data_IF_580976303564
#
_entry.id   IF_580976303564
#
_cell.length_a   1.000
_cell.length_b   1.000
_cell.length_c   1.000
_cell.angle_alpha   90.00
_cell.angle_beta   90.00
_cell.angle_gamma   90.00
#
_symmetry.space_group_name_H-M   'P 1'
#
loop_
_entity.id
_entity.type
_entity.pdbx_description
1 polymer ?
#
# COMPACT_ATOMS: atom_id res chain seq x y z
N UNK A 1 -24.74 -13.21 3.14
CA UNK A 1 -24.85 -12.56 2.43
C UNK A 1 -24.75 -10.99 1.86
N UNK A 2 -25.89 -10.21 2.60
CA UNK A 2 -25.40 -8.76 2.35
C UNK A 2 -24.09 -8.33 2.36
N UNK A 3 -23.50 -8.52 3.49
CA UNK A 3 -22.61 -8.33 3.78
C UNK A 3 -21.29 -8.54 2.78
N UNK A 4 -21.20 -9.72 2.14
CA UNK A 4 -20.53 -9.99 0.79
C UNK A 4 -20.71 -9.37 -0.53
N UNK A 5 -21.94 -8.17 -0.71
CA UNK A 5 -22.00 -7.00 -1.47
C UNK A 5 -21.68 -5.89 -1.42
N UNK A 6 -21.12 -5.83 -0.38
CA UNK A 6 -20.28 -4.64 0.42
C UNK A 6 -19.15 -4.11 -0.11
N UNK A 7 -18.46 -5.16 -0.64
CA UNK A 7 -17.11 -4.71 -1.54
C UNK A 7 -17.02 -4.28 -2.45
N UNK A 8 -18.86 -4.51 -3.26
CA UNK A 8 -18.65 -3.87 -4.58
C UNK A 8 -19.91 -2.57 -4.12
N UNK A 9 -19.71 -1.49 -5.27
CA UNK A 9 -20.63 -0.29 -5.31
C UNK A 9 -21.49 -0.65 -6.53
N UNK A 10 -21.60 -1.32 -7.32
CA UNK A 10 -22.38 -1.79 -8.76
C UNK A 10 -22.52 -3.19 -8.73
N UNK A 11 -24.07 -3.55 -9.37
CA UNK A 11 -24.94 -4.99 -9.15
C UNK A 11 -25.45 -5.29 -7.39
N UNK A 12 -25.92 -6.61 -8.06
CA UNK A 12 -27.12 -6.81 -6.48
C UNK A 12 -27.02 -8.38 -6.68
N UNK A 13 -27.54 -9.18 -5.80
CA UNK A 13 -27.92 -10.61 -5.84
C UNK A 13 -29.50 -11.06 -6.00
N UNK A 14 -29.35 -12.14 -6.22
CA UNK A 14 -30.48 -12.70 -6.84
C UNK A 14 -30.26 -14.00 -5.89
N UNK A 15 -30.72 -14.16 -4.77
CA UNK A 15 -31.46 -14.96 -3.84
C UNK A 15 -32.31 -16.26 -3.85
N UNK A 16 -32.49 -17.51 -3.92
CA UNK A 16 -33.45 -18.20 -3.93
C UNK A 16 -33.16 -19.06 -2.56
N UNK A 17 -34.08 -19.40 -1.36
CA UNK A 17 -34.00 -20.21 -0.03
C UNK A 17 -34.95 -21.63 -0.89
N UNK A 18 -35.11 -22.12 -1.47
CA UNK A 18 -35.88 -23.07 -2.10
C UNK A 18 -35.28 -24.20 -1.59
N UNK A 19 -34.00 -24.42 -1.76
CA UNK A 19 -33.30 -25.49 -1.59
C UNK A 19 -33.13 -25.80 -0.03
N UNK A 20 -33.08 -24.58 0.76
CA UNK A 20 -33.18 -24.61 2.51
C UNK A 20 -33.84 -25.46 2.54
N UNK A 21 -33.63 -26.44 3.59
CA UNK A 21 -34.81 -27.34 4.79
C UNK A 21 -35.44 -26.60 5.46
N UNK A 22 -36.33 -26.73 5.50
CA UNK A 22 -37.77 -25.69 6.56
C UNK A 22 -38.72 -25.27 5.54
N UNK A 23 -40.14 -25.25 6.38
CA UNK A 23 -41.48 -24.95 5.82
C UNK A 23 -41.43 -23.17 6.37
N UNK A 24 -40.38 -22.63 6.97
CA UNK A 24 -40.97 -21.66 7.21
C UNK A 24 -40.07 -20.22 6.76
N UNK A 25 -40.09 -19.26 6.25
CA UNK A 25 -39.09 -18.24 5.29
C UNK A 25 -38.02 -17.67 6.42
N UNK A 26 -38.69 -17.70 7.66
CA UNK A 26 -38.31 -16.51 9.13
C UNK A 26 -37.19 -17.83 9.13
N UNK A 27 -37.58 -19.16 9.61
CA UNK A 27 -36.85 -19.89 9.97
C UNK A 27 -35.38 -20.36 9.12
N UNK A 28 -35.73 -20.44 8.04
CA UNK A 28 -34.62 -20.63 7.33
C UNK A 28 -33.23 -19.32 7.41
N UNK A 29 -34.21 -18.21 7.36
CA UNK A 29 -33.25 -17.11 7.33
C UNK A 29 -32.22 -16.57 9.08
N UNK A 30 -33.45 -17.25 10.29
CA UNK A 30 -32.63 -17.13 11.49
C UNK A 30 -32.37 -17.92 12.20
N UNK A 31 -32.20 -19.16 11.69
CA UNK A 31 -31.88 -20.66 12.28
C UNK A 31 -31.03 -20.66 13.20
N UNK A 32 -29.97 -19.52 12.66
CA UNK A 32 -28.16 -19.70 13.51
C UNK A 32 -27.79 -21.11 12.85
N UNK A 33 -28.10 -22.28 12.39
CA UNK A 33 -27.17 -23.51 12.30
C UNK A 33 -25.77 -22.70 11.58
N UNK A 34 -24.75 -23.57 12.06
CA UNK A 34 -23.41 -23.17 11.50
C UNK A 34 -23.30 -23.62 10.27
N UNK A 35 -22.26 -22.24 9.53
CA UNK A 35 -22.49 -22.74 8.25
C UNK A 35 -21.68 -22.24 7.60
N UNK A 36 -21.02 -22.06 6.39
CA UNK A 36 -20.12 -21.45 5.78
C UNK A 36 -20.76 -20.76 4.15
N UNK A 37 -21.13 -19.97 3.28
CA UNK A 37 -21.25 -19.49 2.33
C UNK A 37 -19.75 -18.89 1.01
N UNK A 38 -20.09 -20.02 0.68
CA UNK A 38 -18.65 -19.54 -0.73
C UNK A 38 -19.29 -19.64 -1.83
N UNK A 39 -18.81 -18.38 -2.38
CA UNK A 39 -18.63 -18.12 -3.93
C UNK A 39 -17.92 -18.81 -4.90
N UNK A 40 -18.35 -19.64 -5.83
CA UNK A 40 -17.90 -20.46 -7.04
C UNK A 40 -18.34 -19.49 -8.61
N UNK A 41 -17.35 -19.91 -9.07
CA UNK A 41 -17.62 -19.53 -10.57
C UNK A 41 -18.34 -20.63 -11.29
N UNK A 42 -19.03 -20.16 -12.21
CA UNK A 42 -20.01 -21.42 -12.86
C UNK A 42 -19.22 -22.43 -13.85
N UNK A 43 -17.78 -22.32 -14.04
CA UNK A 43 -17.06 -23.25 -14.97
C UNK A 43 -16.60 -24.31 -13.21
N UNK A 44 -16.78 -23.96 -12.01
CA UNK A 44 -16.26 -24.90 -11.36
C UNK A 44 -17.16 -25.32 -10.38
N UNK A 45 -18.30 -25.15 -10.69
CA UNK A 45 -19.60 -25.15 -9.79
C UNK A 45 -19.99 -27.20 -9.44
N UNK A 46 -19.93 -27.73 -11.22
CA UNK A 46 -19.75 -28.82 -10.33
C UNK A 46 -18.93 -29.72 -9.91
N UNK A 47 -17.34 -29.54 -10.38
CA UNK A 47 -16.32 -29.75 -9.43
C UNK A 47 -16.27 -29.52 -7.72
N UNK A 48 -16.81 -28.63 -7.22
CA UNK A 48 -17.00 -27.97 -6.03
C UNK A 48 -18.34 -28.92 -5.67
N UNK A 49 -19.25 -29.18 -6.47
CA UNK A 49 -20.25 -29.84 -6.12
C UNK A 49 -20.26 -31.31 -5.43
N UNK A 50 -19.51 -31.71 -6.42
CA UNK A 50 -18.73 -33.22 -6.31
C UNK A 50 -18.28 -33.64 -5.35
N UNK A 51 -17.23 -32.74 -4.99
CA UNK A 51 -16.16 -32.81 -4.02
C UNK A 51 -16.95 -32.28 -2.41
N UNK A 52 -18.23 -31.91 -2.37
CA UNK A 52 -19.00 -31.89 -1.24
C UNK A 52 -19.93 -32.75 -1.30
N UNK A 53 -20.44 -33.71 -2.25
CA UNK A 53 -20.83 -34.78 -2.13
C UNK A 53 -20.16 -36.07 -1.80
N UNK A 54 -18.67 -36.46 -2.13
CA UNK A 54 -17.74 -37.21 -1.67
C UNK A 54 -17.71 -36.98 0.20
N UNK A 55 -17.50 -35.43 0.00
CA UNK A 55 -17.17 -35.82 1.54
C UNK A 55 -18.26 -35.52 2.44
N UNK A 56 -19.55 -35.56 1.81
CA UNK A 56 -20.84 -36.20 2.97
C UNK A 56 -21.32 -34.80 3.27
N UNK A 57 -20.76 -33.14 2.91
CA UNK A 57 -21.26 -32.23 3.25
C UNK A 57 -22.56 -31.57 2.69
N UNK A 58 -23.13 -31.56 3.23
CA UNK A 58 -24.76 -30.77 3.01
C UNK A 58 -24.57 -29.56 2.94
N UNK A 59 -25.26 -28.85 1.22
CA UNK A 59 -24.85 -27.73 0.53
C UNK A 59 -26.62 -27.60 -0.15
N UNK A 60 -26.42 -26.29 -0.21
CA UNK A 60 -27.20 -25.40 -1.37
C UNK A 60 -26.81 -24.82 -1.89
N UNK A 61 -27.16 -24.41 -3.39
CA UNK A 61 -27.24 -23.50 -4.56
C UNK A 61 -28.36 -21.92 -4.28
N UNK A 62 -27.83 -21.24 -3.03
CA UNK A 62 -28.68 -20.39 -2.94
C UNK A 62 -28.63 -19.11 -3.51
N UNK A 63 -27.94 -18.30 -4.07
CA UNK A 63 -27.83 -17.16 -4.65
C UNK A 63 -26.96 -16.97 -5.92
N UNK A 64 -27.11 -16.07 -6.93
CA UNK A 64 -26.19 -16.05 -7.75
C UNK A 64 -26.09 -14.29 -7.77
N UNK A 65 -24.94 -13.44 -8.06
CA UNK A 65 -24.33 -12.66 -8.49
C UNK A 65 -25.38 -11.50 -9.74
N UNK A 66 -25.74 -10.24 -9.55
CA UNK A 66 -26.36 -10.20 -10.75
C UNK A 66 -26.13 -8.51 -11.32
N UNK A 67 -25.32 -8.12 -12.45
CA UNK A 67 -25.15 -6.99 -12.90
C UNK A 67 -26.03 -5.85 -13.09
N UNK A 68 -27.14 -5.76 -12.98
CA UNK A 68 -28.19 -4.99 -13.26
C UNK A 68 -28.62 -3.98 -12.44
N UNK A 69 -29.01 -4.29 -11.04
CA UNK A 69 -29.23 -3.45 -9.34
C UNK A 69 -28.95 -3.55 -8.71
N UNK A 70 -28.68 -2.63 -8.09
CA UNK A 70 -28.10 -2.60 -6.89
C UNK A 70 -29.21 -3.23 -5.54
N UNK A 71 -29.42 -4.15 -5.77
CA UNK A 71 -30.80 -4.74 -4.82
C UNK A 71 -30.38 -6.21 -4.82
N UNK A 72 -30.98 -6.60 -3.22
CA UNK A 72 -30.48 -8.24 -2.70
C UNK A 72 -32.49 -8.76 -2.66
N UNK A 73 -32.62 -9.73 -4.41
CA UNK A 73 -34.00 -10.32 -4.30
C UNK A 73 -34.17 -11.08 -3.62
N UNK A 74 -34.79 -11.28 -2.81
CA UNK A 74 -34.95 -12.58 -1.94
C UNK A 74 -36.35 -13.26 -2.24
N UNK A 75 -35.99 -14.46 -2.46
CA UNK A 75 -37.35 -15.31 -2.89
C UNK A 75 -37.18 -16.70 -2.14
N UNK A 76 -38.52 -17.37 -1.60
CA UNK A 76 -38.73 -18.98 -1.23
C UNK A 76 -40.08 -18.87 -1.46
N UNK A 77 -40.53 -19.72 -2.67
CA UNK A 77 -41.95 -20.03 -3.42
C UNK A 77 -42.56 -18.94 -3.55
N UNK A 78 -43.61 -18.51 -2.74
CA UNK A 78 -44.27 -17.12 -2.65
C UNK A 78 -44.16 -16.12 -2.30
N UNK A 79 -42.98 -16.17 -1.31
CA UNK A 79 -42.67 -14.95 -0.25
C UNK A 79 -41.29 -14.08 -1.66
N UNK A 80 -41.57 -13.10 -1.74
CA UNK A 80 -40.24 -11.99 -2.14
C UNK A 80 -40.43 -10.81 -1.71
N UNK A 81 -39.07 -10.82 -1.79
CA UNK A 81 -38.93 -9.49 -0.75
C UNK A 81 -37.19 -8.46 -1.79
N UNK A 82 -37.44 -7.42 -1.75
CA UNK A 82 -36.52 -6.97 -2.82
C UNK A 82 -35.82 -6.03 -1.44
N UNK A 83 -34.62 -5.70 -1.38
CA UNK A 83 -33.74 -5.02 0.07
C UNK A 83 -32.94 -4.33 -0.96
N UNK A 84 -32.75 -3.17 -0.41
CA UNK A 84 -31.88 -2.05 -0.94
C UNK A 84 -30.65 -2.45 -0.42
N UNK A 85 -29.59 -2.91 -1.17
CA UNK A 85 -27.80 -3.32 0.09
C UNK A 85 -27.14 -2.04 0.22
N UNK A 86 -27.31 -0.98 -0.67
CA UNK A 86 -27.06 0.36 -0.28
C UNK A 86 -27.64 1.27 1.15
N UNK A 87 -28.81 0.93 1.45
CA UNK A 87 -29.49 1.08 2.44
C UNK A 87 -29.15 0.54 3.76
N UNK A 88 -29.37 -0.69 3.29
CA UNK A 88 -28.84 -1.63 4.64
C UNK A 88 -27.11 -1.93 4.84
N UNK A 89 -26.75 -1.37 3.74
CA UNK A 89 -24.97 -1.38 3.91
C UNK A 89 -24.99 0.07 5.33
N UNK A 90 -26.04 1.07 4.96
CA UNK A 90 -25.59 2.24 5.83
C UNK A 90 -26.13 2.31 7.01
N UNK A 91 -27.28 1.02 7.09
CA UNK A 91 -27.56 0.90 8.69
C UNK A 91 -26.74 -0.37 9.50
N UNK A 92 -25.90 -1.38 8.68
CA UNK A 92 -25.22 -2.03 8.97
C UNK A 92 -23.65 -1.48 9.95
N UNK A 93 -23.50 -0.18 8.97
CA UNK A 93 -22.24 0.57 9.22
C UNK A 93 -22.55 1.47 10.36
N UNK A 94 -23.83 1.85 10.94
CA UNK A 94 -24.34 3.15 11.69
C UNK A 94 -23.56 3.06 12.90
N UNK A 95 -23.66 1.91 13.66
CA UNK A 95 -22.87 1.73 14.71
C UNK A 95 -21.78 1.99 15.05
N UNK A 96 -20.78 1.92 13.73
CA UNK A 96 -19.17 1.98 13.43
C UNK A 96 -19.30 3.08 13.36
N UNK A 97 -20.20 4.13 12.58
CA UNK A 97 -20.06 5.72 12.18
C UNK A 97 -19.96 6.17 13.37
N UNK A 98 -20.79 6.07 14.44
CA UNK A 98 -21.57 5.94 15.85
C UNK A 98 -20.06 6.78 16.98
N UNK A 99 -19.47 5.59 17.05
CA UNK A 99 -18.26 5.34 17.38
C UNK A 99 -17.04 6.55 16.71
N UNK A 100 -16.87 5.96 15.38
CA UNK A 100 -16.03 6.36 14.85
C UNK A 100 -16.00 8.27 14.64
N UNK A 101 -16.74 8.61 14.98
CA UNK A 101 -17.45 10.33 15.39
C UNK A 101 -17.24 10.47 16.47
N UNK A 102 -17.24 9.69 17.25
CA UNK A 102 -16.20 10.10 18.94
C UNK A 102 -14.97 10.10 18.61
N UNK A 103 -14.69 9.32 18.01
CA UNK A 103 -13.19 9.48 17.87
C UNK A 103 -12.23 10.04 16.93
N UNK A 104 -12.43 10.33 16.01
CA UNK A 104 -12.14 11.44 14.99
C UNK A 104 -12.79 12.78 14.81
N UNK A 105 -11.90 13.67 14.70
CA UNK A 105 -11.64 14.90 14.48
C UNK A 105 -12.13 15.58 12.61
N UNK A 106 -12.47 17.14 13.36
CA UNK A 106 -13.16 17.44 11.74
C UNK A 106 -14.19 16.84 10.89
N UNK A 107 -15.05 16.16 11.25
CA UNK A 107 -16.38 15.66 10.85
C UNK A 107 -15.78 14.36 9.90
N UNK A 108 -14.06 13.58 9.90
CA UNK A 108 -13.34 13.13 8.82
C UNK A 108 -14.81 11.67 8.92
N UNK A 109 -15.46 10.82 10.67
CA UNK A 109 -16.11 9.95 10.58
C UNK A 109 -17.31 10.60 9.45
N UNK A 110 -17.85 11.03 9.38
CA UNK A 110 -18.99 11.92 8.20
C UNK A 110 -18.46 11.20 6.83
N UNK A 111 -16.97 11.76 6.59
CA UNK A 111 -16.90 11.74 5.31
C UNK A 111 -16.69 10.50 4.75
N UNK A 112 -16.19 9.33 5.87
CA UNK A 112 -15.99 7.90 5.63
C UNK A 112 -17.36 7.77 5.15
N UNK A 113 -18.51 7.55 5.93
CA UNK A 113 -19.67 6.88 6.11
C UNK A 113 -20.21 7.62 4.86
N UNK A 114 -19.87 8.73 4.48
CA UNK A 114 -20.77 9.05 2.73
C UNK A 114 -19.93 8.68 1.78
N UNK A 115 -18.83 8.81 1.80
CA UNK A 115 -18.06 8.55 0.51
C UNK A 115 -17.67 7.51 -0.30
N UNK A 116 -17.74 6.15 0.86
CA UNK A 116 -17.34 4.93 0.27
C UNK A 116 -17.87 4.40 -0.54
N UNK A 117 -18.91 5.13 -1.41
CA UNK A 117 -19.58 4.57 -2.71
C UNK A 117 -18.71 5.20 -3.66
N UNK A 118 -18.44 6.71 -3.38
CA UNK A 118 -17.96 7.16 -4.35
C UNK A 118 -16.23 7.28 -4.62
N UNK A 119 -15.32 6.63 -3.87
CA UNK A 119 -14.20 6.66 -3.75
C UNK A 119 -13.91 4.83 -3.89
N UNK A 120 -14.34 4.07 -5.02
CA UNK A 120 -13.63 2.42 -5.10
C UNK A 120 -12.03 2.79 -5.24
N UNK A 121 -11.30 1.64 -4.97
CA UNK A 121 -10.67 1.14 -5.32
C UNK A 121 -10.24 0.87 -6.89
N UNK A 122 -9.17 2.06 -7.31
CA UNK A 122 -9.01 1.86 -8.70
C UNK A 122 -7.88 1.38 -9.24
N UNK A 123 -7.39 0.46 -10.47
CA UNK A 123 -6.23 0.10 -10.85
C UNK A 123 -6.47 -0.04 -12.15
N UNK A 124 -5.36 0.69 -12.80
CA UNK A 124 -4.85 0.70 -14.46
C UNK A 124 -3.77 0.69 -14.07
N UNK A 125 -2.86 -0.19 -14.99
CA UNK A 125 -1.49 -0.79 -15.75
C UNK A 125 -1.11 -0.26 -16.28
N UNK A 126 0.15 -0.14 -17.10
CA UNK A 126 0.92 0.47 -17.94
C UNK A 126 0.25 -0.83 -19.10
N UNK A 127 -0.43 -0.46 -20.09
CA UNK A 127 -0.08 -1.83 -21.66
C UNK A 127 0.99 -3.01 -21.47
N UNK A 128 2.59 -2.64 -21.40
CA UNK A 128 3.02 -3.03 -21.71
C UNK A 128 3.35 -4.10 -20.12
N UNK A 129 2.47 -3.68 -18.75
CA UNK A 129 3.21 -4.77 -17.73
C UNK A 129 2.10 -5.44 -18.03
N UNK A 130 3.16 -7.04 -18.03
CA UNK A 130 2.84 -8.38 -18.27
C UNK A 130 2.84 -9.08 -16.94
N UNK A 131 3.03 -8.64 -15.51
CA UNK A 131 2.87 -9.43 -14.18
C UNK A 131 3.74 -10.62 -14.18
N UNK A 132 4.76 -10.29 -15.02
CA UNK A 132 5.50 -11.65 -14.85
C UNK A 132 7.49 -11.37 -14.19
N UNK A 133 7.70 -11.76 -13.57
CA UNK A 133 9.56 -11.82 -12.65
C UNK A 133 10.63 -11.65 -14.06
N UNK A 134 10.24 -12.40 -15.36
CA UNK A 134 10.94 -12.26 -16.28
C UNK A 134 10.91 -11.00 -17.19
N UNK A 135 9.55 -10.15 -17.16
CA UNK A 135 9.65 -8.80 -17.39
C UNK A 135 10.64 -8.33 -17.23
N UNK A 136 11.24 -8.25 -16.21
CA UNK A 136 12.24 -7.63 -15.46
C UNK A 136 13.46 -8.31 -15.21
N UNK A 137 13.72 -9.45 -15.49
CA UNK A 137 14.97 -10.12 -15.82
C UNK A 137 15.65 -10.63 -14.32
N UNK A 138 14.17 -10.84 -13.42
CA UNK A 138 14.24 -11.61 -12.22
C UNK A 138 13.66 -12.83 -12.19
N UNK A 139 14.21 -13.66 -10.95
CA UNK A 139 14.03 -14.48 -10.56
C UNK A 139 13.85 -15.05 -9.32
N UNK A 140 12.58 -15.61 -9.22
CA UNK A 140 12.23 -16.04 -7.68
C UNK A 140 12.98 -16.70 -6.97
N UNK A 141 14.21 -17.60 -7.53
CA UNK A 141 14.95 -18.65 -6.77
C UNK A 141 16.45 -17.64 -6.89
N UNK A 142 16.73 -16.55 -6.98
CA UNK A 142 18.03 -15.99 -6.88
C UNK A 142 18.89 -16.44 -5.82
N UNK A 143 18.69 -16.95 -4.94
CA UNK A 143 19.37 -17.60 -3.99
C UNK A 143 19.94 -18.70 -4.21
N UNK A 144 19.64 -19.85 -4.97
CA UNK A 144 20.23 -20.68 -5.51
C UNK A 144 20.46 -20.44 -6.84
N UNK A 145 21.02 -19.44 -7.21
CA UNK A 145 21.72 -19.30 -9.08
C UNK A 145 22.54 -17.98 -8.77
N UNK A 146 22.56 -17.50 -7.85
CA UNK A 146 23.35 -15.93 -7.72
C UNK A 146 24.58 -16.62 -6.94
N UNK A 147 26.08 -16.46 -7.80
CA UNK A 147 27.56 -17.14 -7.42
C UNK A 147 27.64 -15.91 -6.08
N UNK A 148 29.19 -16.19 -5.00
CA UNK A 148 29.50 -14.78 -4.47
C UNK A 148 29.55 -13.96 -5.47
N UNK A 149 30.89 -14.34 -6.45
CA UNK A 149 30.97 -13.36 -7.65
C UNK A 149 30.22 -12.03 -8.11
N UNK A 150 28.90 -12.71 -8.46
CA UNK A 150 27.55 -12.15 -8.56
C UNK A 150 27.00 -11.23 -7.21
N UNK A 151 27.26 -11.59 -6.74
CA UNK A 151 27.08 -10.78 -5.29
C UNK A 151 28.21 -9.62 -5.22
N UNK A 152 29.39 -9.72 -5.25
CA UNK A 152 30.34 -8.86 -4.95
C UNK A 152 30.08 -7.38 -6.06
N UNK A 153 29.84 -8.15 -7.38
CA UNK A 153 29.01 -7.18 -8.38
C UNK A 153 28.19 -6.59 -8.12
N UNK A 154 27.47 -6.72 -7.48
CA UNK A 154 25.67 -6.29 -7.42
C UNK A 154 25.96 -5.05 -6.29
N UNK A 155 24.88 -3.97 -7.23
CA UNK A 155 24.61 -2.50 -5.86
C UNK A 155 24.60 -2.59 -4.77
N UNK A 156 25.31 -2.33 -4.02
CA UNK A 156 25.00 -2.38 -2.16
C UNK A 156 23.79 -1.76 -1.87
N UNK A 157 22.54 -1.89 -1.26
CA UNK A 157 21.55 -1.31 -1.01
C UNK A 157 22.01 -1.47 0.57
N UNK A 158 21.65 -0.30 1.35
CA UNK A 158 21.52 -0.45 3.01
C UNK A 158 20.22 -0.08 3.41
N UNK A 159 19.59 -0.71 4.34
CA UNK A 159 18.57 -0.36 4.84
C UNK A 159 18.80 0.30 6.27
N UNK A 160 18.50 1.52 6.74
CA UNK A 160 18.92 2.09 8.10
C UNK A 160 17.73 1.66 8.83
N UNK A 161 17.87 1.42 10.07
CA UNK A 161 17.27 1.47 10.78
C UNK A 161 17.23 2.02 12.35
N UNK A 162 16.32 2.26 13.31
CA UNK A 162 16.31 2.88 14.70
C UNK A 162 15.55 1.88 15.36
N UNK A 163 15.84 2.33 16.65
CA UNK A 163 14.58 1.31 17.72
C UNK A 163 13.18 2.12 17.26
N UNK A 164 12.51 0.93 17.26
CA UNK A 164 10.76 0.79 16.73
C UNK A 164 10.24 0.95 15.34
N UNK A 165 11.64 1.01 14.64
CA UNK A 165 11.45 1.04 12.58
C UNK A 165 10.78 -0.67 12.89
N UNK A 166 10.51 -0.81 11.28
CA UNK A 166 9.45 -2.06 11.08
C UNK A 166 9.12 -1.64 9.58
N UNK A 167 9.06 -3.14 8.58
CA UNK A 167 9.71 -3.10 7.56
C UNK A 167 10.60 -3.92 7.01
N UNK A 168 11.83 -3.62 7.85
CA UNK A 168 13.00 -4.22 7.33
C UNK A 168 13.09 -5.14 6.04
N UNK A 169 12.40 -6.05 6.58
CA UNK A 169 12.35 -7.59 5.75
C UNK A 169 11.48 -7.62 4.46
N UNK A 170 10.48 -6.60 4.26
CA UNK A 170 9.82 -6.62 3.02
C UNK A 170 10.62 -6.06 2.05
N UNK A 171 11.45 -4.49 2.64
CA UNK A 171 11.86 -3.47 1.86
C UNK A 171 13.30 -4.78 1.87
N UNK A 172 13.86 -5.35 2.58
CA UNK A 172 15.09 -6.28 2.24
C UNK A 172 14.74 -7.20 1.01
N UNK A 173 13.38 -7.59 1.25
CA UNK A 173 13.63 -8.33 -0.07
C UNK A 173 13.29 -7.86 -1.52
N UNK A 174 12.46 -7.08 -1.30
CA UNK A 174 11.96 -6.19 -2.71
C UNK A 174 13.43 -5.83 -3.12
N UNK A 175 14.57 -5.12 -2.63
CA UNK A 175 15.46 -4.80 -2.87
C UNK A 175 16.00 -5.83 -3.60
N UNK A 176 16.61 -7.22 -2.60
CA UNK A 176 17.37 -8.42 -3.05
C UNK A 176 16.76 -9.23 -4.19
N UNK A 177 15.06 -9.44 -4.54
CA UNK A 177 14.61 -9.36 -5.87
C UNK A 177 14.94 -8.48 -6.73
N UNK A 178 15.24 -7.24 -6.83
CA UNK A 178 15.71 -6.28 -7.73
C UNK A 178 17.05 -6.71 -8.15
N UNK A 179 17.57 -7.04 -7.56
CA UNK A 179 19.01 -7.41 -7.71
C UNK A 179 20.38 -7.14 -6.83
N UNK A 180 19.87 -6.45 -5.95
CA UNK A 180 20.91 -5.62 -4.58
C UNK A 180 21.37 -7.04 -4.02
N UNK A 181 22.76 -6.47 -3.76
CA UNK A 181 22.98 -7.13 -2.31
C UNK A 181 22.56 -5.93 -1.35
N UNK A 182 22.02 -6.14 -0.16
CA UNK A 182 21.60 -5.67 0.64
C UNK A 182 22.36 -5.90 2.49
N UNK A 183 22.43 -4.78 3.20
CA UNK A 183 22.96 -4.85 4.36
C UNK A 183 22.27 -3.68 5.40
N UNK A 184 22.17 -4.53 6.33
CA UNK A 184 21.34 -3.93 7.40
C UNK A 184 21.69 -3.50 8.41
N UNK A 185 21.74 -2.08 8.70
CA UNK A 185 22.65 -0.75 9.50
C UNK A 185 22.12 -0.08 10.30
N UNK A 186 22.48 -0.22 11.54
CA UNK A 186 21.98 0.37 12.79
C UNK A 186 22.43 1.43 12.89
N UNK A 187 21.45 2.47 13.66
CA UNK A 187 22.02 4.06 14.13
C UNK A 187 23.11 3.71 14.74
N UNK A 188 23.49 2.85 15.57
CA UNK A 188 24.13 2.64 16.25
C UNK A 188 25.96 2.10 15.32
N UNK A 189 25.51 2.06 14.12
CA UNK A 189 26.86 1.78 13.59
C UNK A 189 27.15 2.63 12.85
N UNK A 190 26.42 3.55 12.74
CA UNK A 190 26.63 5.20 11.77
C UNK A 190 27.13 5.96 13.04
N UNK A 191 26.73 6.33 14.21
CA UNK A 191 26.68 6.96 15.53
C UNK A 191 28.11 6.12 15.84
N UNK A 192 28.83 5.02 16.34
CA UNK A 192 29.93 4.68 16.34
C UNK A 192 30.52 4.63 15.45
N UNK A 193 30.74 4.80 13.77
CA UNK A 193 31.60 5.09 12.82
C UNK A 193 31.95 3.54 12.29
N UNK A 194 31.28 2.81 12.85
CA UNK A 194 31.44 1.14 11.92
C UNK A 194 31.02 0.95 10.48
N UNK A 195 30.13 2.36 10.43
CA UNK A 195 29.77 1.93 9.25
C UNK A 195 29.61 3.56 8.77
N UNK A 196 30.37 3.91 7.31
CA UNK A 196 30.00 5.39 6.91
C UNK A 196 29.53 5.55 5.58
N UNK A 197 28.48 3.91 4.67
CA UNK A 197 27.91 4.18 3.86
C UNK A 197 28.91 4.69 2.47
N UNK A 198 30.28 4.66 2.67
CA UNK A 198 30.87 4.87 1.63
C UNK A 198 31.01 3.62 0.42
N UNK A 199 30.84 2.51 0.52
CA UNK A 199 30.60 1.40 -0.50
C UNK A 199 28.85 1.36 -0.81
N UNK A 200 28.22 2.03 -0.33
CA UNK A 200 26.70 1.59 -0.35
C UNK A 200 26.07 2.71 -1.85
N UNK A 201 25.14 2.18 -2.52
CA UNK A 201 24.85 2.97 -3.90
C UNK A 201 23.50 3.42 -3.42
N UNK A 202 22.67 2.89 -2.41
CA UNK A 202 21.17 3.02 -1.61
C UNK A 202 21.06 3.17 -0.28
N UNK A 203 20.74 3.66 -0.09
CA UNK A 203 19.88 3.53 1.50
C UNK A 203 18.57 3.95 1.55
N UNK A 204 17.80 3.06 2.11
CA UNK A 204 16.60 3.11 2.62
C UNK A 204 16.43 3.00 4.10
N UNK A 205 15.48 4.09 4.35
CA UNK A 205 14.87 4.63 6.02
C UNK A 205 13.54 3.61 5.62
N UNK A 206 13.21 2.85 6.53
CA UNK A 206 12.31 2.02 6.87
C UNK A 206 10.91 3.00 7.15
N UNK A 207 10.01 2.45 7.46
CA UNK A 207 8.64 2.62 8.58
C UNK A 207 8.78 1.88 9.65
N UNK A 208 7.93 2.52 10.54
CA UNK A 208 7.75 2.35 11.68
C UNK A 208 6.94 3.30 12.90
N UNK A 209 8.21 3.24 14.27
CA UNK A 209 7.51 4.28 14.85
C UNK A 209 8.96 4.40 15.83
N UNK A 210 10.01 4.92 15.26
CA UNK A 210 11.68 5.18 15.81
C UNK A 210 11.44 5.88 17.27
N UNK A 211 12.04 5.11 17.85
CA UNK A 211 12.11 5.78 19.43
C UNK A 211 10.73 6.10 19.98
N UNK A 212 9.91 5.76 19.49
CA UNK A 212 8.47 5.02 19.95
C UNK A 212 7.54 6.82 19.73
N UNK A 213 8.51 7.61 18.86
CA UNK A 213 7.93 9.08 18.39
C UNK A 213 7.60 9.64 19.56
N UNK A 214 8.50 9.85 20.95
CA UNK A 214 7.82 10.49 22.15
C UNK A 214 7.90 11.80 21.74
N UNK A 215 9.00 12.39 20.77
CA UNK A 215 9.18 13.58 20.82
C UNK A 215 8.66 14.58 19.22
N UNK A 216 7.43 13.25 18.70
CA UNK A 216 6.82 13.81 17.36
C UNK A 216 7.49 12.37 16.26
N UNK A 217 6.61 12.42 15.36
CA UNK A 217 7.47 11.22 14.18
C UNK A 217 8.59 11.42 13.77
N UNK A 218 9.60 10.50 13.98
CA UNK A 218 11.10 10.53 13.36
C UNK A 218 12.19 11.78 14.18
N UNK A 219 11.73 12.57 14.57
CA UNK A 219 12.62 13.55 15.48
C UNK A 219 13.42 12.66 16.12
N UNK A 220 13.29 11.79 17.20
CA UNK A 220 14.49 11.46 17.68
C UNK A 220 15.56 10.55 16.41
N UNK A 221 14.83 10.47 15.67
CA UNK A 221 15.91 9.09 14.70
C UNK A 221 16.57 10.88 14.15
N UNK A 222 15.90 11.64 13.79
CA UNK A 222 16.86 12.84 13.19
C UNK A 222 17.63 13.58 14.12
N UNK A 223 17.15 13.41 15.47
CA UNK A 223 18.02 14.12 16.11
C UNK A 223 19.34 13.25 16.03
N UNK A 224 19.44 12.08 16.32
CA UNK A 224 20.08 10.80 15.85
C UNK A 224 21.42 11.31 14.91
N UNK A 225 21.14 11.60 14.07
CA UNK A 225 21.87 12.38 12.89
C UNK A 225 22.18 13.97 13.34
N UNK A 226 21.61 14.18 13.40
CA UNK A 226 21.89 16.06 13.55
C UNK A 226 22.85 16.30 14.21
N UNK A 227 23.01 15.43 15.80
CA UNK A 227 23.30 15.86 17.11
C UNK A 227 24.68 14.76 17.10
N UNK A 228 25.11 13.92 16.20
CA UNK A 228 26.25 12.60 16.31
C UNK A 228 26.91 13.02 14.51
N UNK A 229 28.33 13.65 15.05
CA UNK A 229 28.86 14.37 14.27
C UNK A 229 29.68 12.98 12.86
N UNK A 230 29.56 11.56 13.58
CA UNK A 230 29.70 10.55 12.79
C UNK A 230 28.79 10.15 12.18
N UNK A 231 27.40 10.36 12.56
CA UNK A 231 26.46 9.85 11.63
C UNK A 231 25.97 10.66 10.44
N UNK A 232 26.15 12.25 10.86
CA UNK A 232 25.81 12.84 10.16
C UNK A 232 26.73 13.13 8.98
N UNK A 233 28.26 13.32 9.56
CA UNK A 233 29.37 12.82 8.08
C UNK A 233 29.25 11.79 7.08
N UNK A 234 28.64 10.38 7.45
CA UNK A 234 28.11 9.56 7.04
C UNK A 234 27.02 9.95 5.89
N UNK A 235 26.07 10.62 6.54
CA UNK A 235 24.83 10.95 6.06
C UNK A 235 25.35 12.18 4.25
N UNK A 236 26.00 13.28 5.05
CA UNK A 236 26.26 13.79 3.98
C UNK A 236 27.37 13.66 3.42
N UNK A 237 27.93 12.90 3.53
CA UNK A 237 28.86 12.01 2.00
C UNK A 237 28.09 11.45 1.00
N UNK A 238 27.21 10.22 1.80
CA UNK A 238 26.46 9.94 1.19
C UNK A 238 25.38 10.72 -0.15
N UNK A 239 24.82 11.81 0.59
CA UNK A 239 23.75 13.06 -0.32
C UNK A 239 24.80 13.59 -1.21
N UNK A 240 26.27 14.20 -0.96
CA UNK A 240 27.23 14.28 -1.96
C UNK A 240 27.65 13.93 -3.23
N UNK A 241 27.56 12.30 -3.17
CA UNK A 241 27.97 11.62 -3.81
C UNK A 241 26.66 11.69 -5.47
N UNK A 242 27.16 11.05 -6.16
CA UNK A 242 26.11 11.82 -7.99
C UNK A 242 25.68 9.87 -8.18
N UNK A 243 26.53 9.09 -7.75
CA UNK A 243 26.20 7.61 -7.72
C UNK A 243 25.16 7.06 -6.67
N UNK A 244 24.77 7.92 -5.90
CA UNK A 244 23.72 7.58 -4.65
C UNK A 244 21.99 7.81 -4.92
N UNK A 245 21.55 6.82 -4.44
CA UNK A 245 19.50 7.25 -4.39
C UNK A 245 19.23 6.42 -2.76
N UNK A 246 18.18 7.38 -2.28
CA UNK A 246 17.43 7.50 -1.22
C UNK A 246 15.93 6.90 -1.71
N UNK A 247 15.72 6.33 -0.67
CA UNK A 247 14.33 5.43 -0.43
C UNK A 247 13.99 6.09 1.08
N UNK A 248 12.82 6.92 1.71
CA UNK A 248 11.90 6.87 2.86
C UNK A 248 10.57 6.65 3.05
N UNK A 249 10.58 5.73 3.57
CA UNK A 249 8.92 5.21 3.63
C UNK A 249 8.29 5.27 4.88
N UNK A 250 7.30 5.96 4.80
CA UNK A 250 6.35 6.37 6.12
C UNK A 250 7.22 6.85 7.06
N UNK A 251 7.83 6.21 8.15
CA UNK A 251 8.14 7.17 9.08
C UNK A 251 9.89 7.72 8.63
N UNK A 252 10.28 6.68 7.20
CA UNK A 252 11.55 7.03 6.75
C UNK A 252 11.49 8.09 6.09
N UNK A 253 10.16 8.31 5.34
CA UNK A 253 9.57 9.86 4.94
C UNK A 253 9.36 11.09 5.79
N UNK A 254 8.88 10.89 6.94
CA UNK A 254 9.02 11.78 8.33
C UNK A 254 10.59 11.85 8.32
N UNK A 255 11.54 10.85 8.31
CA UNK A 255 13.20 11.04 8.37
C UNK A 255 13.50 11.97 7.43
N UNK A 256 13.22 11.82 6.69
CA UNK A 256 13.67 12.56 5.01
C UNK A 256 13.14 14.43 5.05
N UNK A 257 12.26 14.43 5.68
CA UNK A 257 11.24 16.08 5.85
C UNK A 257 12.20 15.90 6.79
N UNK A 258 12.70 15.61 7.87
CA UNK A 258 12.62 16.41 9.28
C UNK A 258 14.42 16.62 9.14
N UNK A 259 14.88 16.06 8.37
CA UNK A 259 16.16 16.10 7.87
C UNK A 259 16.41 17.03 6.50
N UNK A 260 15.60 17.49 6.14
CA UNK A 260 15.14 18.65 4.81
C UNK A 260 15.98 17.63 3.68
N UNK A 261 15.93 16.41 3.45
CA UNK A 261 16.99 15.84 2.49
C UNK A 261 16.14 15.49 0.49
N UNK A 262 15.37 16.30 0.96
CA UNK A 262 14.16 16.27 -0.48
C UNK A 262 14.05 17.41 -0.92
N UNK A 263 14.01 18.49 -0.45
CA UNK A 263 13.85 19.94 -0.95
C UNK A 263 14.65 20.96 -0.55
N UNK A 264 16.32 20.53 -0.02
CA UNK A 264 16.91 21.21 0.27
C UNK A 264 17.03 23.08 -0.44
N UNK A 265 16.70 23.19 -1.13
CA UNK A 265 16.65 24.26 -2.07
C UNK A 265 15.30 25.16 -2.07
N UNK A 266 14.07 24.72 -1.23
CA UNK A 266 13.15 25.32 -1.28
C UNK A 266 13.68 26.26 0.48
N UNK A 267 13.04 27.83 0.38
CA UNK A 267 12.86 28.73 1.42
C UNK A 267 12.48 28.15 2.62
N UNK A 268 11.31 27.63 2.42
CA UNK A 268 10.59 27.08 3.65
C UNK A 268 10.28 24.80 3.12
N UNK A 269 10.87 24.65 4.72
CA UNK A 269 11.16 23.11 4.14
C UNK A 269 9.69 22.50 4.70
N UNK A 270 9.37 21.50 3.65
CA UNK A 270 8.47 20.17 4.08
C UNK A 270 8.30 19.49 5.32
N UNK A 271 6.99 19.56 5.47
CA UNK A 271 6.90 18.84 6.77
C UNK A 271 5.79 17.84 6.85
N UNK A 272 5.70 17.09 7.75
CA UNK A 272 4.97 15.83 7.89
C UNK A 272 4.11 16.26 9.36
N UNK A 273 2.81 16.20 9.01
CA UNK A 273 1.55 16.78 10.12
C UNK A 273 1.27 15.47 10.73
N UNK A 274 0.38 15.65 12.45
CA UNK A 274 -0.77 14.92 12.15
C UNK A 274 -1.87 14.97 10.79
N UNK A 275 -2.44 13.72 11.24
CA UNK A 275 -3.73 13.37 9.80
C UNK A 275 -4.60 14.39 10.65
N UNK A 276 -5.49 14.52 9.51
CA UNK A 276 -6.54 15.66 9.98
C UNK A 276 -7.33 15.06 10.90
N UNK A 277 -7.84 13.30 10.83
CA UNK A 277 -9.04 12.75 11.50
C UNK A 277 -7.92 12.89 12.95
N UNK A 278 -6.82 13.19 13.31
CA UNK A 278 -6.30 13.44 14.49
C UNK A 278 -5.97 12.04 15.17
N UNK A 279 -6.35 11.03 14.03
CA UNK A 279 -5.92 9.33 14.44
C UNK A 279 -5.42 8.55 13.39
N UNK A 280 -4.58 7.19 13.85
CA UNK A 280 -3.91 6.36 13.03
C UNK A 280 -4.83 5.86 11.86
N UNK A 281 -4.62 6.27 10.59
CA UNK A 281 -4.99 5.42 9.72
C UNK A 281 -4.25 4.41 9.24
N UNK A 282 -5.48 3.45 9.27
CA UNK A 282 -5.07 1.85 8.14
C UNK A 282 -5.69 1.96 7.70
N UNK A 283 -5.26 1.72 5.64
CA UNK A 283 -6.24 1.28 5.08
C UNK A 283 -5.44 0.81 3.56
N UNK A 284 -5.80 -0.11 2.69
CA UNK A 284 -5.86 -0.30 1.28
C UNK A 284 -6.27 1.10 0.56
N UNK A 285 -5.46 1.34 -0.34
CA UNK A 285 -6.21 3.06 -1.23
C UNK A 285 -5.37 2.76 -2.49
N UNK A 286 -5.50 3.63 -3.78
CA UNK A 286 -5.21 3.72 -4.67
C UNK A 286 -4.65 5.10 -4.92
N UNK A 287 -3.13 5.20 -5.38
CA UNK A 287 -2.81 6.62 -5.88
C UNK A 287 -2.47 6.43 -7.73
N UNK A 288 -1.98 7.67 -7.89
CA UNK A 288 -1.57 7.73 -9.38
C UNK A 288 -0.39 8.24 -9.21
N UNK A 289 -0.28 7.32 -10.17
CA UNK A 289 1.85 7.84 -10.76
C UNK A 289 1.56 8.61 -11.57
N UNK A 290 1.86 10.33 -11.45
CA UNK A 290 1.86 11.63 -12.46
C UNK A 290 2.90 11.19 -13.28
N UNK A 291 2.77 12.09 -14.20
CA UNK A 291 4.12 11.89 -15.14
C UNK A 291 5.29 12.50 -13.97
N UNK A 292 6.64 12.03 -14.07
CA UNK A 292 7.41 12.31 -13.45
C UNK A 292 8.72 12.02 -13.49
N UNK A 293 10.04 12.71 -13.76
CA UNK A 293 11.53 12.34 -13.44
C UNK A 293 12.25 11.87 -12.08
N UNK A 294 11.41 10.61 -11.37
CA UNK A 294 12.00 10.13 -10.47
C UNK A 294 12.66 8.81 -11.31
N UNK A 295 13.72 8.58 -10.56
CA UNK A 295 14.40 7.73 -11.03
C UNK A 295 13.76 6.40 -10.67
N UNK A 296 13.57 6.22 -9.65
CA UNK A 296 12.92 5.28 -9.14
C UNK A 296 11.09 4.85 -9.59
N UNK A 297 10.22 6.21 -10.14
CA UNK A 297 8.86 6.48 -10.78
C UNK A 297 8.40 6.67 -11.85
N UNK A 298 9.75 7.35 -13.04
CA UNK A 298 9.22 8.00 -13.75
C UNK A 298 8.68 6.33 -14.79
N UNK A 299 8.81 5.51 -15.04
CA UNK A 299 8.50 4.39 -16.04
C UNK A 299 7.18 3.82 -15.33
N UNK A 300 7.01 4.21 -14.26
CA UNK A 300 5.38 3.96 -13.25
C UNK A 300 4.24 4.94 -13.85
N UNK A 301 5.10 6.36 -14.37
CA UNK A 301 3.93 7.06 -14.70
C UNK A 301 2.49 6.78 -15.86
N UNK A 302 1.05 7.11 -15.41
CA UNK A 302 0.30 7.27 -15.90
C UNK A 302 -0.51 5.79 -15.22
N UNK A 303 -0.08 5.16 -14.17
CA UNK A 303 -0.47 4.01 -13.35
C UNK A 303 -1.11 4.30 -12.37
N UNK A 304 -2.51 3.71 -12.12
CA UNK A 304 -3.34 3.62 -10.71
C UNK A 304 -3.08 2.33 -9.86
N UNK A 305 -2.25 2.68 -8.66
CA UNK A 305 -2.08 1.24 -8.07
C UNK A 305 -2.67 1.31 -6.72
N UNK A 306 -2.81 0.12 -6.21
CA UNK A 306 -3.31 -0.16 -5.49
C UNK A 306 -2.13 -0.21 -3.72
N UNK A 307 -2.57 0.30 -3.08
CA UNK A 307 -1.08 0.48 -1.74
C UNK A 307 -1.53 0.44 -0.54
N UNK A 308 -0.81 0.35 0.29
CA UNK A 308 -1.26 0.32 2.11
C UNK A 308 -0.82 1.68 2.64
N UNK A 309 -1.74 2.41 3.29
CA UNK A 309 -1.40 3.43 4.03
C UNK A 309 -1.54 2.49 5.96
N UNK A 310 -0.85 3.33 6.77
CA UNK A 310 -0.98 2.73 7.82
C UNK A 310 0.23 3.57 9.11
N UNK A 311 -0.65 5.27 9.70
CA UNK A 311 -0.13 6.20 9.91
C UNK A 311 -0.88 7.23 10.27
N UNK A 312 -0.18 7.84 11.47
CA UNK A 312 -0.74 9.04 12.41
C UNK A 312 -0.32 10.50 12.09
N UNK A 313 0.80 10.62 11.46
CA UNK A 313 1.60 11.96 10.59
C UNK A 313 2.01 11.48 9.98
N UNK A 314 0.83 11.58 8.38
CA UNK A 314 0.88 11.33 7.03
C UNK A 314 0.69 12.60 6.15
N UNK A 315 0.12 13.46 6.85
CA UNK A 315 0.09 14.64 6.18
C UNK A 315 1.37 15.41 5.77
N UNK A 316 1.28 15.48 4.18
CA UNK A 316 2.09 16.35 3.82
C UNK A 316 2.08 17.96 3.91
N UNK A 317 2.43 18.68 4.58
CA UNK A 317 2.41 20.26 4.92
C UNK A 317 3.70 20.80 3.29
N UNK A 318 2.99 20.91 2.47
CA UNK A 318 4.08 21.83 1.65
C UNK A 318 3.63 23.39 1.33
N UNK A 319 4.53 24.25 1.95
CA UNK A 319 4.63 25.44 2.04
C UNK A 319 4.40 26.33 0.77
N UNK A 320 4.75 25.59 -0.46
CA UNK A 320 5.29 26.26 -1.86
C UNK A 320 4.27 25.67 -2.58
N UNK A 321 3.94 26.72 -4.08
CA UNK A 321 2.48 25.97 -4.72
C UNK A 321 2.96 24.65 -5.38
N UNK A 322 2.66 23.59 -5.91
CA UNK A 322 2.77 22.25 -6.33
C UNK A 322 3.87 22.05 -7.59
N UNK A 323 3.64 23.18 -8.17
CA UNK A 323 4.59 23.21 -9.02
C UNK A 323 6.19 23.44 -9.00
N UNK A 324 5.74 23.55 -7.48
CA UNK A 324 7.92 23.86 -6.84
C UNK A 324 8.04 22.02 -6.42
N UNK A 325 7.25 21.26 -6.07
CA UNK A 325 7.53 19.71 -6.18
C UNK A 325 7.33 18.84 -6.81
N UNK A 326 8.60 18.18 -7.21
CA UNK A 326 8.55 16.35 -7.41
C UNK A 326 7.86 15.27 -7.53
N UNK A 327 6.17 16.00 -7.84
CA UNK A 327 4.98 14.75 -6.95
C UNK A 327 5.06 13.45 -8.24
N UNK A 328 5.90 12.86 -7.15
CA UNK A 328 5.68 11.27 -7.66
C UNK A 328 4.65 10.43 -7.58
N UNK A 329 3.52 10.70 -6.64
CA UNK A 329 2.34 9.84 -5.83
C UNK A 329 1.43 10.86 -5.86
N UNK A 330 -0.10 10.47 -6.33
CA UNK A 330 -1.11 11.01 -5.29
C UNK A 330 -2.02 10.41 -5.14
N UNK A 331 -2.51 10.62 -4.04
CA UNK A 331 -3.94 9.89 -3.58
C UNK A 331 -5.20 10.09 -4.79
N UNK A 332 -6.04 9.33 -5.28
CA UNK A 332 -7.04 9.00 -6.05
C UNK A 332 -7.89 10.29 -6.20
N UNK A 333 -8.14 10.34 -5.13
CA UNK A 333 -8.89 11.31 -4.27
C UNK A 333 -8.73 12.22 -3.45
N UNK A 334 -9.01 13.79 -3.55
CA UNK A 334 -8.82 14.65 -2.43
C UNK A 334 -9.67 14.74 -1.00
N UNK A 335 -10.56 14.11 -0.95
CA UNK A 335 -11.72 13.80 0.14
C UNK A 335 -10.91 12.52 0.75
N UNK A 336 -11.25 12.64 2.27
CA UNK A 336 -11.16 11.77 3.10
C UNK A 336 -12.07 10.70 2.55
N UNK A 337 -12.33 9.11 2.62
CA UNK A 337 -10.84 8.41 3.06
C UNK A 337 -10.14 8.58 2.23
N UNK A 338 -10.26 8.75 0.79
CA UNK A 338 -9.51 8.65 -0.29
C UNK A 338 -8.14 9.33 -0.39
N UNK A 339 -7.93 10.71 0.36
CA UNK A 339 -6.62 11.15 0.68
C UNK A 339 -6.73 10.87 2.48
N UNK A 340 -6.33 10.00 2.99
CA UNK A 340 -6.51 9.28 4.48
C UNK A 340 -5.98 10.35 5.65
N UNK A 341 -4.84 11.54 5.38
CA UNK A 341 -4.15 12.23 6.39
C UNK A 341 -4.60 13.42 6.11
N UNK A 342 -5.35 13.96 4.45
CA UNK A 342 -5.23 15.35 4.31
C UNK A 342 -4.22 16.36 3.63
N UNK A 343 -3.05 15.46 3.09
CA UNK A 343 -1.75 16.18 2.68
C UNK A 343 -2.44 17.11 1.75
N UNK A 344 -1.87 17.69 1.59
CA UNK A 344 -1.90 19.36 0.60
C UNK A 344 -1.73 18.55 -1.01
N UNK A 345 -2.26 19.23 -1.75
CA UNK A 345 -2.68 18.28 -3.39
C UNK A 345 -2.45 16.85 -3.58
N UNK A 346 -3.57 16.02 -2.75
CA UNK A 346 -3.39 14.94 -2.62
C UNK A 346 -1.66 14.24 -2.71
N UNK A 347 -0.83 14.46 -1.90
CA UNK A 347 0.50 14.29 -2.45
C UNK A 347 0.33 12.98 -1.66
N UNK A 348 0.90 11.77 -2.12
CA UNK A 348 1.57 10.51 -1.18
C UNK A 348 2.93 10.51 -1.31
N UNK A 349 3.87 11.16 -2.31
CA UNK A 349 5.01 10.71 -2.20
C UNK A 349 5.55 12.20 -2.83
N UNK A 350 6.76 11.88 -2.73
CA UNK A 350 7.37 13.27 -3.22
C UNK A 350 9.59 13.11 -3.66
N UNK A 351 9.90 13.48 -4.87
CA UNK A 351 11.28 13.37 -4.73
C UNK A 351 12.15 14.83 -5.08
N UNK A 352 13.46 14.29 -4.58
CA UNK A 352 14.16 15.49 -5.11
C UNK A 352 14.30 16.38 -6.73
N UNK A 353 14.92 17.50 -6.43
CA UNK A 353 14.74 17.89 -7.82
C UNK A 353 15.66 17.12 -9.16
N UNK A 354 16.51 16.76 -8.20
CA UNK A 354 17.32 15.97 -9.51
C UNK A 354 16.99 13.96 -9.53
N UNK A 355 15.99 13.52 -8.92
CA UNK A 355 14.97 12.52 -8.89
C UNK A 355 15.39 11.19 -8.40
N UNK A 356 16.75 11.49 -7.30
CA UNK A 356 17.39 10.34 -7.00
C UNK A 356 16.94 9.89 -5.51
N UNK A 357 16.19 10.88 -4.89
CA UNK A 357 15.52 11.14 -3.47
C UNK A 357 14.38 10.74 -2.94
N UNK A 358 14.05 9.87 -3.01
CA UNK A 358 12.21 9.76 -3.17
C UNK A 358 12.02 9.59 -1.56
N UNK A 359 10.56 9.87 -1.06
CA UNK A 359 10.15 10.16 0.18
C UNK A 359 8.27 9.85 0.29
N UNK A 360 7.86 9.10 0.43
CA UNK A 360 6.82 8.56 0.22
C UNK A 360 5.72 8.03 1.64
N UNK A 361 4.80 8.01 1.82
CA UNK A 361 3.67 8.03 3.17
C UNK A 361 3.50 6.49 3.17
N UNK A 362 2.76 5.96 2.13
CA UNK A 362 2.22 4.69 1.44
C UNK A 362 3.73 3.52 1.69
N UNK A 363 3.58 2.27 1.80
CA UNK A 363 4.57 1.41 1.87
C UNK A 363 4.33 1.00 0.54
N UNK A 364 5.20 0.79 -0.41
CA UNK A 364 5.34 0.07 -1.52
C UNK A 364 5.83 -1.26 -1.34
N UNK A 365 6.78 -1.56 -0.39
CA UNK A 365 7.08 -2.59 0.01
C UNK A 365 6.48 -3.72 0.10
N UNK A 366 5.14 -3.34 0.98
CA UNK A 366 3.79 -4.21 0.91
C UNK A 366 3.12 -4.54 0.10
N UNK A 367 3.58 -4.13 -1.02
CA UNK A 367 2.26 -3.89 -2.04
C UNK A 367 3.33 -4.84 -3.94
N UNK A 368 4.16 -5.07 -3.48
CA UNK A 368 4.68 -5.79 -4.45
C UNK A 368 4.49 -7.00 -5.20
N UNK A 369 3.35 -7.77 -4.73
CA UNK A 369 2.77 -9.61 -4.74
C UNK A 369 1.71 -9.23 -4.84
N UNK A 370 0.60 -9.70 -5.91
CA UNK A 370 -0.80 -9.69 -6.05
C UNK A 370 -1.25 -10.26 -4.80
N UNK A 371 -0.61 -11.56 -4.00
CA UNK A 371 -1.48 -11.69 -2.85
C UNK A 371 -1.25 -10.88 -1.54
N UNK A 372 -0.53 -9.76 -1.87
CA UNK A 372 -0.29 -8.52 -0.55
C UNK A 372 -1.29 -7.23 -0.26
N UNK A 373 -2.03 -7.43 -1.80
CA UNK A 373 -2.96 -6.34 -2.09
C UNK A 373 -4.64 -6.75 -1.33
N UNK A 374 -4.90 -5.86 -0.71
CA UNK A 374 -6.42 -5.71 -0.47
C UNK A 374 -7.26 -5.81 -1.27
N UNK A 375 -7.34 -5.42 -2.76
CA UNK A 375 -7.84 -5.81 -3.90
C UNK A 375 -6.83 -6.12 -4.93
N UNK A 376 -7.06 -7.00 -5.82
CA UNK A 376 -6.30 -7.29 -7.13
C UNK A 376 -7.61 -7.43 -8.02
N UNK A 377 -6.82 -7.14 -9.46
CA UNK A 377 -8.20 -7.25 -10.74
C UNK A 377 -8.43 -8.58 -11.07
N UNK A 378 -9.42 -8.99 -10.97
CA UNK A 378 -9.99 -10.66 -11.08
C UNK A 378 -9.12 -11.51 -12.03
N UNK A 379 -8.65 -10.83 -13.37
CA UNK A 379 -8.15 -11.30 -14.50
C UNK A 379 -5.92 -11.39 -14.70
N UNK A 380 -6.06 -10.37 -13.55
CA UNK A 380 -4.38 -10.48 -13.03
C UNK A 380 -3.89 -11.16 -12.03
N UNK A 381 -4.59 -12.31 -11.67
CA UNK A 381 -4.55 -12.98 -9.90
C UNK A 381 -3.27 -13.76 -10.31
N UNK A 382 -3.37 -14.24 -11.71
CA UNK A 382 -1.75 -15.08 -11.73
C UNK A 382 -0.92 -14.43 -12.02
N UNK A 383 -0.57 -13.44 -12.23
CA UNK A 383 0.62 -12.06 -11.81
C UNK A 383 1.69 -12.33 -10.81
N UNK A 384 3.04 -12.79 -10.82
CA UNK A 384 3.84 -13.21 -9.97
C UNK A 384 4.06 -11.86 -9.14
N UNK A 385 4.42 -10.38 -9.66
CA UNK A 385 4.22 -9.59 -9.39
C UNK A 385 3.31 -8.20 -9.70
N UNK A 386 3.32 -7.50 -8.82
CA UNK A 386 2.75 -5.72 -9.48
C UNK A 386 3.51 -4.84 -9.87
N UNK A 387 3.01 -3.76 -10.62
CA UNK A 387 4.31 -2.56 -10.98
C UNK A 387 5.28 -2.11 -10.02
N UNK A 388 4.53 -2.23 -8.78
CA UNK A 388 5.42 -1.87 -7.23
C UNK A 388 6.62 -1.78 -7.60
N UNK A 389 7.64 -3.06 -8.07
CA UNK A 389 8.30 -4.09 -8.01
C UNK A 389 9.17 -3.11 -9.39
N UNK A 390 9.05 -2.22 -10.15
CA UNK A 390 9.62 -1.96 -11.17
C UNK A 390 10.29 -0.79 -10.34
N UNK A 391 9.93 -0.33 -9.46
CA UNK A 391 10.82 1.08 -8.73
C UNK A 391 11.48 0.27 -8.18
N UNK A 392 12.50 -0.45 -7.76
CA UNK A 392 12.95 -1.40 -7.11
C UNK A 392 13.99 -1.71 -8.57
N UNK A 393 13.44 -2.11 -9.21
CA UNK A 393 14.48 -2.55 -10.68
C UNK A 393 14.84 -0.90 -11.88
N UNK A 394 14.60 -0.28 -11.45
CA UNK A 394 14.85 1.04 -11.70
C UNK A 394 15.67 1.76 -11.12
N UNK A 395 15.97 1.51 -9.55
CA UNK A 395 16.82 2.05 -8.56
C UNK A 395 17.75 1.04 -8.93
N UNK A 396 17.73 -0.43 -9.37
CA UNK A 396 19.14 -0.73 -9.45
C UNK A 396 20.30 -0.76 -10.79
N UNK A 397 19.06 -0.50 -11.99
CA UNK A 397 19.52 -0.42 -13.04
C UNK A 397 20.17 1.00 -13.58
N UNK A 398 19.57 1.96 -12.87
CA UNK A 398 20.23 3.53 -12.21
C UNK A 398 22.04 3.35 -12.24
N UNK A 399 22.00 2.66 -10.94
CA UNK A 399 22.79 2.42 -9.85
C UNK A 399 24.30 1.80 -10.86
N UNK A 400 23.59 0.32 -11.14
CA UNK A 400 24.76 0.18 -12.35
C UNK A 400 24.94 0.99 -13.92
N UNK A 401 24.18 1.92 -14.54
CA UNK A 401 24.74 2.38 -14.90
C UNK A 401 25.26 4.02 -14.49
N UNK A 402 25.49 4.16 -13.23
CA UNK A 402 26.21 5.54 -12.54
C UNK A 402 27.65 5.17 -12.58
N UNK A 403 27.65 3.69 -11.83
CA UNK A 403 29.07 2.75 -11.91
C UNK A 403 29.99 2.52 -13.40
N UNK A 404 29.22 2.62 -14.25
CA UNK A 404 29.76 2.54 -15.71
C UNK A 404 30.80 3.96 -16.04
N UNK A 405 30.12 4.82 -15.17
CA UNK A 405 30.61 6.25 -15.87
C UNK A 405 31.54 6.94 -15.04
#
# INVERSE_FOLDING_TARGET
>A
LLEMTFANVEGGLRVNLHDIKGDDVVRKLFAENPGVVIQVSDEHADEVRDFLEECCVGYARIAQPTPERRVLSLSDGTFKQELDIDGLRDVWYETSYLLDRDQSFNGMAKKRYTNYKKQPVEMQFNPDFTGTLAQYGLNADRWQTTTDADRQAAPKAAIIREKGTNGEREMAYALYLAGFEVKDVMMTDLISGRETLEEVNMIVFCGGFSNSDVLGSAKGWAGAFLYNPKAKEALDRFYAREDTLSLGICNGCQLMAELNLINPEHEHQTHLCHNNSKKFESAFLSVTIPENDSVMFHSLSGNKLGIWVAHGEGRFYLPEPEDRYHVVAKYNYAQYPGNPNGSDYNVAGICSADGRHLAMMPHLERAIFPWQQGWYPRHRRADEVTPWIEAFVNARKWVEEAKKK
#
